data_IF_724157906958
#
_entry.id   IF_724157906958
#
_cell.length_a   1.000
_cell.length_b   1.000
_cell.length_c   1.000
_cell.angle_alpha   90.00
_cell.angle_beta   90.00
_cell.angle_gamma   90.00
#
_symmetry.space_group_name_H-M   'P 1'
#
loop_
_entity.id
_entity.type
_entity.pdbx_description
1 polymer ?
#
# COMPACT_ATOMS: atom_id res chain seq x y z
N UNK A 1 -10.55 -13.00 -16.05
CA UNK A 1 -11.14 -14.66 -16.57
C UNK A 1 -10.56 -15.99 -15.60
N UNK A 2 -9.00 -16.12 -15.55
CA UNK A 2 -8.91 -16.94 -14.42
C UNK A 2 -8.91 -17.28 -13.02
N UNK A 3 -10.11 -16.18 -12.73
CA UNK A 3 -9.91 -15.93 -11.06
C UNK A 3 -10.50 -17.20 -10.63
N UNK A 4 -10.14 -18.25 -9.55
CA UNK A 4 -11.04 -19.07 -8.94
C UNK A 4 -12.68 -19.12 -8.61
N UNK A 5 -12.56 -17.84 -8.20
CA UNK A 5 -13.98 -17.42 -7.66
C UNK A 5 -15.11 -17.31 -9.19
N UNK A 6 -14.22 -16.50 -10.26
CA UNK A 6 -14.77 -16.81 -11.42
C UNK A 6 -14.94 -18.24 -12.00
N UNK A 7 -14.13 -18.95 -12.14
CA UNK A 7 -14.21 -20.50 -12.44
C UNK A 7 -15.46 -21.10 -11.78
N UNK A 8 -15.57 -20.85 -10.30
CA UNK A 8 -16.31 -21.44 -9.51
C UNK A 8 -15.77 -22.78 -8.83
N UNK A 9 -14.45 -22.52 -8.40
CA UNK A 9 -13.50 -23.47 -8.05
C UNK A 9 -13.74 -23.12 -7.05
N UNK A 10 -14.06 -21.77 -5.95
CA UNK A 10 -14.34 -21.44 -4.68
C UNK A 10 -15.71 -21.14 -4.78
N UNK A 11 -16.61 -21.49 -3.87
CA UNK A 11 -18.10 -20.76 -3.52
C UNK A 11 -17.91 -19.29 -2.54
N UNK A 12 -18.78 -19.04 -3.03
CA UNK A 12 -19.37 -17.25 -2.27
C UNK A 12 -19.45 -17.60 -1.05
N UNK A 13 -20.03 -18.44 -0.13
CA UNK A 13 -19.97 -19.01 1.33
C UNK A 13 -18.23 -19.33 1.76
N UNK A 14 -17.34 -20.09 0.67
CA UNK A 14 -16.36 -20.15 0.96
C UNK A 14 -15.18 -18.88 1.18
N UNK A 15 -15.10 -18.01 0.10
CA UNK A 15 -14.87 -16.78 0.28
C UNK A 15 -15.34 -15.37 1.71
N UNK A 16 -16.89 -15.69 1.97
CA UNK A 16 -17.20 -15.24 2.97
C UNK A 16 -17.02 -15.50 3.96
N UNK A 17 -16.87 -16.89 4.58
CA UNK A 17 -16.01 -17.81 5.47
C UNK A 17 -14.64 -17.21 5.51
N UNK A 18 -14.01 -16.94 5.01
CA UNK A 18 -12.57 -16.99 4.67
C UNK A 18 -12.97 -15.43 5.87
N UNK A 19 -13.71 -14.40 4.54
CA UNK A 19 -13.38 -13.42 5.07
C UNK A 19 -13.79 -12.72 6.47
N UNK A 20 -14.67 -13.28 7.06
CA UNK A 20 -15.30 -13.87 8.47
C UNK A 20 -14.41 -14.06 9.78
N UNK A 21 -13.32 -15.41 8.85
CA UNK A 21 -12.48 -15.87 9.88
C UNK A 21 -11.74 -15.12 10.00
N UNK A 22 -11.32 -14.49 9.16
CA UNK A 22 -9.54 -13.36 8.98
C UNK A 22 -9.98 -12.51 9.76
N UNK A 23 -11.22 -11.60 10.07
CA UNK A 23 -11.60 -10.51 10.69
C UNK A 23 -11.67 -10.76 12.11
N UNK A 24 -12.20 -11.99 12.37
CA UNK A 24 -12.26 -12.46 13.85
C UNK A 24 -10.66 -12.44 14.29
N UNK A 25 -9.84 -13.11 13.53
CA UNK A 25 -8.74 -13.78 13.79
C UNK A 25 -7.91 -12.10 14.07
N UNK A 26 -8.44 -11.35 13.35
CA UNK A 26 -7.63 -10.18 13.44
C UNK A 26 -7.94 -8.91 14.55
N UNK A 27 -9.43 -9.25 14.94
CA UNK A 27 -9.45 -7.76 16.01
C UNK A 27 -9.21 -8.94 16.97
N UNK A 28 -9.55 -10.60 17.26
CA UNK A 28 -8.72 -11.19 18.13
C UNK A 28 -7.39 -10.76 18.45
N UNK A 29 -6.24 -10.47 17.82
CA UNK A 29 -5.08 -10.09 17.57
C UNK A 29 -5.04 -8.41 17.76
N UNK A 30 -5.87 -7.88 17.59
CA UNK A 30 -6.12 -6.78 18.08
C UNK A 30 -6.12 -5.91 19.50
N UNK A 31 -6.97 -6.87 20.01
CA UNK A 31 -7.26 -6.93 21.55
C UNK A 31 -6.40 -7.68 22.50
N UNK A 32 -5.80 -8.28 21.54
CA UNK A 32 -4.37 -8.92 22.41
C UNK A 32 -3.24 -8.06 22.64
N UNK A 33 -3.17 -7.13 21.81
CA UNK A 33 -1.89 -5.85 21.59
C UNK A 33 -2.51 -4.97 22.68
N UNK A 34 -3.16 -4.33 22.66
CA UNK A 34 -4.10 -2.82 23.34
C UNK A 34 -5.69 -2.83 22.95
N UNK A 35 -6.00 -1.73 24.00
CA UNK A 35 -7.25 -1.83 24.03
C UNK A 35 -7.56 -0.43 23.05
N UNK A 36 -6.90 0.19 22.32
CA UNK A 36 -6.89 1.10 20.91
C UNK A 36 -6.54 0.19 19.83
N UNK A 37 -5.72 -0.96 19.83
CA UNK A 37 -5.62 -1.21 18.77
C UNK A 37 -7.24 -2.27 18.25
N UNK A 38 -7.71 -2.50 19.23
CA UNK A 38 -8.75 -3.16 19.06
C UNK A 38 -10.22 -2.52 18.79
N UNK A 39 -10.17 -1.01 19.37
CA UNK A 39 -11.06 0.18 19.04
C UNK A 39 -10.50 0.49 17.53
N UNK A 40 -9.68 0.56 17.04
CA UNK A 40 -9.21 1.19 15.59
C UNK A 40 -9.87 -0.20 14.78
N UNK A 41 -9.89 -1.68 15.44
CA UNK A 41 -9.65 -2.93 14.33
C UNK A 41 -11.32 -2.52 13.26
N UNK A 42 -12.53 -2.53 13.77
CA UNK A 42 -13.22 -2.26 13.10
C UNK A 42 -13.35 -1.06 12.21
N UNK A 43 -12.52 0.13 11.73
CA UNK A 43 -12.50 0.85 11.37
C UNK A 43 -11.25 0.22 9.78
N UNK A 44 -10.26 -0.69 10.36
CA UNK A 44 -9.39 -1.25 9.52
C UNK A 44 -10.14 -2.30 8.64
N UNK A 45 -11.05 -2.79 9.33
CA UNK A 45 -11.96 -4.03 8.36
C UNK A 45 -12.66 -2.77 7.76
N UNK A 46 -13.36 -1.97 7.75
CA UNK A 46 -14.80 -1.19 7.03
C UNK A 46 -13.63 -0.37 6.09
N UNK A 47 -12.48 0.37 5.98
CA UNK A 47 -11.38 0.98 4.74
C UNK A 47 -11.41 -0.25 3.87
N UNK A 48 -11.18 -1.56 4.65
CA UNK A 48 -10.76 -3.08 3.62
C UNK A 48 -12.37 -3.47 2.75
N UNK A 49 -13.41 -3.21 3.02
CA UNK A 49 -14.44 -3.72 3.08
C UNK A 49 -14.60 -2.56 1.75
N UNK A 50 -14.77 -1.14 1.79
CA UNK A 50 -14.94 0.26 1.08
C UNK A 50 -13.71 0.04 -0.05
N UNK A 51 -12.81 -0.48 -0.06
CA UNK A 51 -12.00 -0.03 -1.02
C UNK A 51 -12.23 -1.06 -2.26
N UNK A 52 -12.17 -2.55 -2.68
CA UNK A 52 -13.33 -3.10 -3.29
C UNK A 52 -14.25 -2.67 -4.14
N UNK A 53 -15.21 -1.64 -2.88
CA UNK A 53 -16.79 -1.63 -3.54
C UNK A 53 -16.28 -0.09 -3.92
N UNK A 54 -15.71 0.65 -3.51
CA UNK A 54 -15.25 2.31 -3.62
C UNK A 54 -15.45 2.53 -5.30
N UNK A 55 -15.01 1.32 -6.07
CA UNK A 55 -15.06 1.73 -7.60
C UNK A 55 -15.95 1.90 -8.35
N UNK A 56 -17.13 1.80 -7.53
CA UNK A 56 -18.31 1.57 -7.64
C UNK A 56 -18.73 3.19 -7.88
N UNK A 57 -18.48 4.06 -6.62
CA UNK A 57 -18.85 5.47 -6.35
C UNK A 57 -17.42 6.62 -6.56
N UNK A 58 -16.65 6.11 -6.70
CA UNK A 58 -15.03 6.86 -6.84
C UNK A 58 -14.19 6.56 -7.34
N UNK A 59 -13.33 7.83 -8.04
CA UNK A 59 -11.81 7.27 -8.61
C UNK A 59 -10.52 7.17 -7.91
N UNK A 60 -11.25 8.18 -6.87
CA UNK A 60 -9.72 7.79 -5.71
C UNK A 60 -9.79 6.84 -4.37
N UNK A 61 -10.24 5.12 -5.00
CA UNK A 61 -10.29 4.63 -4.63
C UNK A 61 -9.06 4.10 -3.85
N UNK A 62 -7.60 4.54 -4.47
CA UNK A 62 -6.16 3.66 -4.32
C UNK A 62 -5.81 4.53 -2.88
N UNK A 63 -6.79 6.04 -2.71
CA UNK A 63 -6.40 6.60 -1.78
C UNK A 63 -7.23 5.79 -0.55
N UNK A 64 -7.97 5.11 -0.38
CA UNK A 64 -8.74 4.89 0.62
C UNK A 64 -7.41 2.84 0.67
N UNK A 65 -7.36 2.30 -0.06
CA UNK A 65 -6.32 1.44 0.11
C UNK A 65 -4.56 2.01 0.83
N UNK A 66 -4.37 3.64 0.66
CA UNK A 66 -3.26 4.03 1.40
C UNK A 66 -3.49 4.40 2.35
N UNK A 67 -5.05 4.63 2.84
CA UNK A 67 -5.38 5.02 4.71
C UNK A 67 -5.55 3.90 5.00
N UNK A 68 -5.70 2.65 4.60
CA UNK A 68 -5.24 1.48 5.24
C UNK A 68 -3.89 1.49 5.95
N UNK A 69 -2.82 1.61 4.55
CA UNK A 69 -1.56 1.35 4.99
C UNK A 69 -0.95 2.59 5.87
N UNK A 70 -1.14 3.65 5.98
CA UNK A 70 -0.91 4.90 6.78
C UNK A 70 -1.72 4.23 8.41
N UNK A 71 -2.55 3.98 8.84
CA UNK A 71 -2.99 3.31 9.92
C UNK A 71 -2.15 2.26 10.25
N UNK A 72 -0.94 1.79 9.80
CA UNK A 72 0.03 0.82 10.32
C UNK A 72 0.50 0.60 11.55
N UNK A 73 1.83 2.02 11.04
CA UNK A 73 2.55 2.76 11.56
C UNK A 73 2.34 3.61 12.69
N UNK A 74 1.12 3.82 12.82
CA UNK A 74 0.00 4.85 13.56
C UNK A 74 -0.32 4.02 14.61
N UNK A 75 -1.18 2.68 14.28
CA UNK A 75 -1.13 1.95 15.41
C UNK A 75 -0.20 1.23 15.86
N UNK A 76 0.74 0.89 15.38
CA UNK A 76 2.08 0.39 16.04
C UNK A 76 2.56 1.30 16.79
N UNK A 77 2.73 2.35 16.44
CA UNK A 77 3.31 3.58 17.88
C UNK A 77 2.43 4.06 18.70
N UNK A 78 1.30 3.89 18.99
CA UNK A 78 0.19 4.24 20.10
C UNK A 78 0.59 2.60 20.89
N UNK A 79 0.59 1.45 20.00
CA UNK A 79 0.58 0.36 20.64
C UNK A 79 1.99 -0.32 21.45
N UNK A 80 3.33 0.35 21.21
CA UNK A 80 4.36 0.27 22.15
C UNK A 80 4.93 1.51 22.54
N UNK A 81 4.14 2.88 22.06
CA UNK A 81 4.77 4.15 23.33
C UNK A 81 3.38 4.61 23.83
N UNK A 82 2.51 4.14 23.46
CA UNK A 82 1.09 5.26 24.21
C UNK A 82 0.89 6.65 23.42
N UNK A 83 1.47 6.86 22.41
CA UNK A 83 1.35 8.43 21.48
C UNK A 83 1.55 8.09 19.81
N UNK A 84 1.46 9.06 19.50
CA UNK A 84 1.26 9.00 18.06
C UNK A 84 2.49 10.12 17.39
N UNK A 85 3.85 9.33 17.95
CA UNK A 85 5.28 9.72 17.28
C UNK A 85 5.50 10.86 16.06
N UNK A 86 5.66 11.51 15.60
CA UNK A 86 6.18 12.18 14.05
C UNK A 86 6.76 11.42 13.20
N UNK A 87 7.88 10.68 13.44
CA UNK A 87 8.09 9.73 12.92
C UNK A 87 7.22 8.60 12.11
N UNK A 88 6.23 8.11 13.10
CA UNK A 88 4.80 7.29 12.93
C UNK A 88 4.43 7.85 11.24
N UNK A 89 3.76 8.85 11.65
CA UNK A 89 3.04 9.98 10.73
C UNK A 89 3.90 10.18 9.46
N UNK A 90 4.94 10.32 9.33
CA UNK A 90 5.70 10.24 8.18
C UNK A 90 6.24 8.79 7.55
N UNK A 91 6.33 7.78 8.54
CA UNK A 91 6.51 6.26 7.37
C UNK A 91 4.91 6.37 7.85
N UNK A 92 3.81 6.09 7.95
CA UNK A 92 2.40 6.22 7.56
C UNK A 92 2.02 6.92 6.14
N UNK A 93 2.50 8.00 6.13
CA UNK A 93 2.48 9.01 5.29
C UNK A 93 2.85 8.11 3.76
N UNK A 94 4.24 7.80 4.02
CA UNK A 94 5.30 7.18 3.17
C UNK A 94 4.84 5.68 2.26
N UNK A 95 4.05 5.20 3.23
CA UNK A 95 3.20 3.76 3.28
C UNK A 95 2.22 4.08 2.24
N UNK A 96 1.04 4.73 2.97
CA UNK A 96 0.05 5.32 1.63
C UNK A 96 0.22 5.58 0.52
N UNK A 97 1.32 6.73 0.11
CA UNK A 97 1.56 7.04 -1.30
C UNK A 97 2.13 5.88 -2.21
N UNK A 98 2.93 4.87 -1.54
CA UNK A 98 3.57 4.14 -1.77
C UNK A 98 2.60 2.93 -2.57
N UNK A 99 1.72 2.65 -1.60
CA UNK A 99 0.55 1.79 -1.70
C UNK A 99 -0.40 1.96 -2.64
N UNK A 100 -0.47 3.92 -2.29
CA UNK A 100 -1.66 4.04 -3.53
C UNK A 100 -0.99 4.58 -4.99
N UNK A 101 0.49 4.93 -5.23
CA UNK A 101 1.08 5.13 -6.00
C UNK A 101 1.37 3.77 -7.19
N UNK A 102 1.38 2.23 -6.32
CA UNK A 102 1.74 1.05 -7.28
C UNK A 102 0.47 0.83 -7.80
N UNK A 103 -0.68 0.50 -6.86
CA UNK A 103 -2.05 0.21 -7.26
C UNK A 103 -2.81 0.89 -7.94
N UNK A 104 -2.23 2.67 -8.71
CA UNK A 104 -2.74 3.23 -9.72
C UNK A 104 -2.06 2.59 -11.07
N UNK A 105 -0.61 1.94 -10.42
CA UNK A 105 -0.10 1.56 -12.05
C UNK A 105 -1.04 0.27 -12.34
N UNK A 106 -1.22 -0.85 -11.12
CA UNK A 106 -1.78 -2.03 -11.29
C UNK A 106 -3.00 -1.82 -11.97
N UNK A 107 -4.23 -0.67 -11.50
CA UNK A 107 -5.25 -0.69 -12.26
C UNK A 107 -5.07 0.10 -13.67
N UNK A 108 -4.07 0.22 -14.28
CA UNK A 108 -3.86 0.49 -15.78
C UNK A 108 -4.28 -0.99 -16.16
N UNK A 109 -3.60 -1.39 -16.16
CA UNK A 109 -4.68 -3.29 -16.60
C UNK A 109 -6.02 -3.42 -16.94
N UNK A 110 -6.82 -2.76 -15.90
CA UNK A 110 -8.08 -2.84 -15.61
C UNK A 110 -8.54 -1.77 -16.79
N UNK A 111 -7.93 -0.68 -17.28
CA UNK A 111 -8.17 0.46 -17.92
C UNK A 111 -9.56 0.56 -18.86
N UNK A 112 -9.71 -0.76 -19.92
CA UNK A 112 -10.69 -0.84 -20.99
C UNK A 112 -11.81 -1.31 -20.17
N UNK A 113 -11.94 -2.70 -19.29
CA UNK A 113 -12.51 -3.11 -18.46
C UNK A 113 -13.39 -2.32 -17.88
N UNK A 114 -12.72 -1.17 -16.82
CA UNK A 114 -13.41 -0.21 -16.02
C UNK A 114 -13.67 0.71 -16.88
N UNK A 115 -13.75 1.07 -17.75
CA UNK A 115 -13.83 1.94 -18.78
C UNK A 115 -15.37 1.73 -19.28
N UNK A 116 -15.53 0.17 -19.66
CA UNK A 116 -16.74 -0.19 -20.64
C UNK A 116 -17.57 -0.60 -19.77
N UNK A 117 -17.52 -0.78 -18.51
CA UNK A 117 -18.76 -1.11 -17.48
C UNK A 117 -18.83 -0.06 -16.55
N UNK A 118 -17.91 1.24 -16.94
CA UNK A 118 -18.58 2.45 -16.02
C UNK A 118 -18.43 2.73 -14.64
N UNK A 119 -16.74 2.02 -14.34
CA UNK A 119 -16.21 1.83 -13.37
C UNK A 119 -15.45 3.07 -12.91
N UNK A 120 -14.98 3.35 -11.54
CA UNK A 120 -14.19 4.91 -11.50
C UNK A 120 -12.97 4.06 -11.22
N UNK A 121 -12.04 4.82 -11.70
CA UNK A 121 -10.71 4.56 -11.28
C UNK A 121 -9.92 5.84 -11.78
N UNK A 122 -8.79 6.33 -10.72
CA UNK A 122 -8.01 7.15 -11.16
C UNK A 122 -6.90 6.81 -12.82
N UNK A 123 -6.67 5.95 -13.21
CA UNK A 123 -6.88 5.53 -14.69
C UNK A 123 -7.99 6.46 -16.05
N UNK A 124 -9.24 5.48 -15.13
CA UNK A 124 -10.61 5.73 -15.96
C UNK A 124 -10.73 7.66 -16.20
N UNK A 125 -10.85 8.32 -14.69
CA UNK A 125 -10.63 9.72 -14.75
C UNK A 125 -9.80 10.33 -15.62
N UNK A 126 -8.30 9.76 -15.30
CA UNK A 126 -7.47 11.09 -16.34
C UNK A 126 -6.59 10.31 -17.16
N UNK A 127 -6.88 9.27 -17.68
CA UNK A 127 -6.31 8.60 -18.87
C UNK A 127 -5.06 8.02 -18.13
N UNK A 128 -4.15 6.70 -19.00
CA UNK A 128 -3.16 6.22 -18.93
C UNK A 128 -2.12 6.67 -18.34
N UNK A 129 -1.70 7.93 -19.33
CA UNK A 129 -0.63 8.93 -19.23
C UNK A 129 -0.59 9.79 -17.78
N UNK A 130 -1.54 10.28 -17.56
CA UNK A 130 -1.67 11.27 -16.47
C UNK A 130 -1.86 10.39 -14.90
N UNK A 131 -2.32 8.90 -14.93
CA UNK A 131 -2.34 7.92 -14.25
C UNK A 131 -0.78 7.74 -13.81
N UNK A 132 -0.35 7.16 -14.56
CA UNK A 132 1.13 7.41 -14.53
C UNK A 132 2.03 8.37 -14.08
N UNK A 133 1.73 9.31 -14.28
CA UNK A 133 2.15 10.98 -13.69
C UNK A 133 1.56 11.41 -12.06
N UNK A 134 0.84 10.71 -12.00
CA UNK A 134 -0.14 10.57 -10.14
C UNK A 134 0.86 9.79 -9.57
N UNK A 135 1.34 8.57 -9.96
CA UNK A 135 1.63 7.34 -9.57
C UNK A 135 2.70 7.72 -9.39
N UNK A 136 3.53 8.71 -10.24
CA UNK A 136 4.93 9.32 -10.05
C UNK A 136 5.30 10.11 -8.74
N UNK A 137 4.15 11.10 -8.59
CA UNK A 137 3.83 12.43 -7.53
C UNK A 137 4.10 11.78 -6.49
N UNK A 138 2.82 10.40 -6.27
CA UNK A 138 3.23 9.44 -4.93
C UNK A 138 4.35 8.86 -4.88
N UNK A 139 5.07 8.09 -5.30
CA UNK A 139 6.52 8.06 -4.97
C UNK A 139 7.44 8.74 -4.85
N UNK A 140 6.97 9.88 -5.32
CA UNK A 140 8.33 11.25 -5.01
C UNK A 140 7.90 11.66 -3.39
N UNK A 141 6.33 11.60 -3.60
CA UNK A 141 6.16 11.86 -1.40
C UNK A 141 6.30 10.71 -1.10
N UNK A 142 6.41 9.58 -1.30
CA UNK A 142 6.86 8.82 -0.76
C UNK A 142 8.16 8.58 -0.03
N UNK A 143 9.27 9.02 -1.33
CA UNK A 143 10.57 8.91 -0.88
C UNK A 143 10.85 10.00 0.22
N UNK A 144 10.30 11.58 -0.09
CA UNK A 144 10.31 12.62 0.71
C UNK A 144 10.40 12.02 2.72
N UNK A 145 8.64 11.21 2.37
CA UNK A 145 8.18 10.80 3.95
C UNK A 145 9.06 9.84 4.83
N UNK A 146 9.97 9.02 3.81
CA UNK A 146 10.86 7.96 4.13
C UNK A 146 11.98 8.88 4.95
N UNK A 147 12.62 10.15 4.18
CA UNK A 147 13.82 10.56 4.36
C UNK A 147 13.03 11.02 5.94
N UNK A 148 12.13 11.77 5.97
CA UNK A 148 11.69 12.31 7.10
C UNK A 148 11.47 11.98 7.93
N UNK A 149 10.99 10.51 7.52
CA UNK A 149 10.97 9.19 9.21
C UNK A 149 12.52 8.64 9.63
N UNK A 150 13.34 8.75 8.71
CA UNK A 150 14.75 8.50 9.44
C UNK A 150 15.11 9.62 9.96
N UNK A 151 14.74 10.86 9.79
CA UNK A 151 14.96 12.18 10.29
C UNK A 151 14.64 12.04 11.74
N UNK A 152 13.10 12.43 11.72
CA UNK A 152 12.37 12.22 12.82
C UNK A 152 12.69 10.82 13.91
N UNK A 153 12.74 9.32 13.30
CA UNK A 153 13.44 8.85 14.21
C UNK A 153 15.00 8.52 14.61
N UNK A 154 15.51 9.48 14.05
CA UNK A 154 17.26 9.68 14.63
C UNK A 154 17.96 8.82 14.01
N UNK A 155 17.48 8.03 13.19
CA UNK A 155 18.28 6.34 12.45
C UNK A 155 19.38 6.91 11.92
N UNK A 156 20.51 5.52 11.91
CA UNK A 156 22.04 6.03 11.26
C UNK A 156 21.56 6.73 9.63
N UNK A 157 23.08 7.00 8.76
CA UNK A 157 23.13 7.02 7.66
C UNK A 157 22.89 5.11 6.84
N UNK A 158 23.16 4.35 7.86
CA UNK A 158 22.61 3.30 6.95
C UNK A 158 21.28 3.18 6.69
N UNK A 159 20.05 3.86 7.46
CA UNK A 159 18.76 3.82 6.89
C UNK A 159 18.50 4.67 5.65
N UNK A 160 19.64 5.98 5.60
CA UNK A 160 19.37 7.07 4.78
C UNK A 160 19.96 6.31 3.32
N UNK A 161 21.24 5.44 3.04
CA UNK A 161 21.50 4.36 1.88
C UNK A 161 21.02 3.84 1.54
N UNK A 162 20.05 3.43 2.48
CA UNK A 162 18.80 2.18 2.06
C UNK A 162 17.80 2.52 1.33
N UNK A 163 16.96 3.46 1.54
CA UNK A 163 15.96 4.60 1.26
C UNK A 163 16.64 5.40 -0.29
N UNK A 164 17.53 5.29 -0.53
CA UNK A 164 18.34 6.01 -1.79
C UNK A 164 18.57 4.57 -2.90
N UNK A 165 18.55 3.59 -2.06
CA UNK A 165 18.21 1.96 -2.91
C UNK A 165 16.97 1.87 -3.04
N UNK A 166 16.14 1.75 -2.45
CA UNK A 166 14.66 1.81 -2.85
C UNK A 166 13.77 2.68 -3.62
N UNK A 167 14.49 4.10 -3.53
CA UNK A 167 14.23 4.89 -4.52
C UNK A 167 14.35 4.26 -6.11
N UNK A 168 15.71 3.90 -6.14
CA UNK A 168 16.53 2.88 -7.23
C UNK A 168 15.35 2.12 -7.72
N UNK A 169 14.45 1.19 -7.04
CA UNK A 169 13.81 0.00 -7.19
C UNK A 169 12.50 0.68 -7.61
N UNK A 170 11.87 2.03 -7.17
CA UNK A 170 10.79 2.79 -7.20
C UNK A 170 10.85 3.42 -8.96
N UNK A 171 12.15 4.11 -8.98
CA UNK A 171 12.63 4.47 -10.45
C UNK A 171 12.01 3.08 -11.65
N UNK A 172 13.22 2.16 -11.15
CA UNK A 172 12.82 0.74 -11.74
C UNK A 172 11.70 0.19 -12.30
N UNK A 173 10.65 0.62 -11.23
CA UNK A 173 9.39 0.14 -11.30
C UNK A 173 8.65 1.17 -12.96
N UNK A 174 8.83 2.58 -12.38
CA UNK A 174 8.37 3.39 -13.30
C UNK A 174 8.92 3.27 -14.88
N UNK A 175 10.49 2.53 -15.03
CA UNK A 175 10.98 2.38 -16.66
C UNK A 175 10.68 1.31 -16.89
N UNK A 176 9.54 0.42 -16.25
CA UNK A 176 9.07 -0.96 -16.47
C UNK A 176 7.74 -0.41 -17.61
N UNK A 177 7.50 0.70 -17.16
CA UNK A 177 5.78 0.74 -17.39
C UNK A 177 6.01 2.17 -18.49
N UNK A 178 5.20 1.78 -19.53
CA UNK A 178 5.28 2.69 -20.99
C UNK A 178 4.10 2.61 -20.93
N UNK A 179 3.14 4.17 -21.60
CA UNK A 179 1.93 4.24 -22.01
C UNK A 179 1.24 3.32 -22.97
N UNK A 180 2.44 2.82 -23.90
CA UNK A 180 1.77 2.11 -25.28
C UNK A 180 2.19 0.73 -24.94
N UNK A 181 2.94 0.53 -23.42
CA UNK A 181 3.11 -1.05 -23.58
C UNK A 181 2.84 -1.44 -22.01
N UNK A 182 1.75 -1.90 -21.52
CA UNK A 182 1.49 -2.65 -20.19
C UNK A 182 1.97 -3.96 -19.53
N UNK A 183 2.90 -4.94 -20.82
CA UNK A 183 2.77 -6.06 -20.71
C UNK A 183 3.88 -6.30 -19.50
N UNK A 184 4.43 -5.41 -18.67
CA UNK A 184 5.19 -5.67 -17.69
C UNK A 184 4.59 -5.29 -16.24
N UNK A 185 3.44 -4.63 -16.41
CA UNK A 185 2.54 -4.45 -15.03
C UNK A 185 2.89 -5.29 -13.70
N UNK A 186 2.57 -6.83 -14.13
CA UNK A 186 3.00 -7.69 -13.59
C UNK A 186 4.23 -8.06 -12.43
N UNK A 187 5.11 -7.34 -13.52
CA UNK A 187 6.63 -7.53 -13.01
C UNK A 187 7.08 -6.29 -12.14
N UNK A 188 6.35 -5.12 -12.36
CA UNK A 188 6.38 -3.87 -12.02
C UNK A 188 5.58 -4.09 -10.22
N UNK A 189 4.64 -4.45 -10.62
CA UNK A 189 4.05 -4.18 -9.52
C UNK A 189 4.21 -5.71 -8.47
N UNK A 190 4.41 -7.05 -8.73
CA UNK A 190 4.43 -7.80 -7.85
C UNK A 190 5.90 -8.11 -7.71
N UNK A 191 6.78 -8.20 -8.61
CA UNK A 191 8.33 -8.19 -8.36
C UNK A 191 8.52 -7.32 -7.68
N UNK A 192 8.55 -5.98 -8.10
CA UNK A 192 9.46 -4.83 -7.78
C UNK A 192 9.31 -4.84 -6.20
N UNK A 193 7.67 -4.46 -6.06
CA UNK A 193 7.24 -3.76 -4.89
C UNK A 193 7.42 -5.03 -3.50
N UNK A 194 7.51 -6.36 -4.54
CA UNK A 194 7.72 -7.32 -3.23
C UNK A 194 9.36 -7.03 -2.65
N UNK A 195 10.08 -6.97 -3.98
CA UNK A 195 11.81 -6.40 -3.50
C UNK A 195 11.65 -5.12 -2.41
N UNK A 196 10.96 -4.54 -2.34
CA UNK A 196 11.10 -3.08 -1.81
C UNK A 196 10.64 -3.85 -0.77
N UNK A 197 9.59 -4.66 0.22
CA UNK A 197 9.42 -4.61 1.00
C UNK A 197 10.61 -5.27 1.58
N UNK A 198 10.96 -6.52 1.43
CA UNK A 198 12.37 -7.22 1.90
C UNK A 198 13.43 -6.24 2.06
N UNK A 199 13.99 -5.48 1.09
CA UNK A 199 14.82 -4.48 1.26
C UNK A 199 14.43 -3.44 2.01
N UNK A 200 13.79 -3.23 2.27
CA UNK A 200 13.61 -1.80 3.48
C UNK A 200 13.50 -2.62 4.98
N UNK A 201 12.77 -3.64 5.01
CA UNK A 201 12.79 -4.45 6.45
C UNK A 201 14.15 -5.01 6.88
N UNK A 202 15.46 -5.30 5.37
CA UNK A 202 16.65 -5.31 5.97
C UNK A 202 17.47 -4.35 6.23
N UNK A 203 17.22 -3.03 5.89
CA UNK A 203 17.89 -2.05 5.72
C UNK A 203 17.33 -1.22 7.19
N UNK A 204 16.15 -1.92 7.12
CA UNK A 204 15.62 -1.45 9.00
C UNK A 204 16.39 -2.19 9.75
N UNK A 205 16.19 -3.58 9.76
CA UNK A 205 16.74 -4.16 10.77
C UNK A 205 18.16 -3.85 10.81
N UNK A 206 19.42 -3.42 9.64
CA UNK A 206 20.29 -3.40 9.77
C UNK A 206 20.76 -1.99 10.25
N UNK A 207 20.28 -1.06 10.38
CA UNK A 207 20.05 -0.05 11.36
C UNK A 207 19.96 -0.04 12.37
N UNK A 208 18.85 -0.68 12.70
CA UNK A 208 18.99 -0.34 14.51
C UNK A 208 19.23 -1.45 15.51
N UNK A 209 20.58 -2.51 14.32
CA UNK A 209 21.45 -3.37 15.03
C UNK A 209 22.65 -2.70 14.66
N UNK A 210 23.24 -1.66 14.01
CA UNK A 210 24.26 -1.65 13.21
C UNK A 210 24.82 0.20 13.95
N UNK A 211 23.67 0.49 13.17
CA UNK A 211 23.69 1.93 12.81
C UNK A 211 23.83 3.21 14.34
N UNK A 212 23.90 2.66 15.54
CA UNK A 212 23.53 3.02 16.76
C UNK A 212 22.73 3.62 17.04
#
# INVERSE_FOLDING_TARGET
>A
KNWPSAKGEVRPNEIMALGLISSIIFIFSAYKLNMLAFWLSPVVILLLLLYPAGKRFTSYVHLILGLVYFLIPIAVSIALRGSIEISAIFLGTAMAFWVAGFDILYALQDYEFDKSFGLYSIPVKYGIKNAILISRTFHFITFICLILTGVFAGLSYIYFAGVFILSGFLVYEHLLIKENDLSKINKAFFTVNGFVSIIFSIIVLLDVFIGG
#
